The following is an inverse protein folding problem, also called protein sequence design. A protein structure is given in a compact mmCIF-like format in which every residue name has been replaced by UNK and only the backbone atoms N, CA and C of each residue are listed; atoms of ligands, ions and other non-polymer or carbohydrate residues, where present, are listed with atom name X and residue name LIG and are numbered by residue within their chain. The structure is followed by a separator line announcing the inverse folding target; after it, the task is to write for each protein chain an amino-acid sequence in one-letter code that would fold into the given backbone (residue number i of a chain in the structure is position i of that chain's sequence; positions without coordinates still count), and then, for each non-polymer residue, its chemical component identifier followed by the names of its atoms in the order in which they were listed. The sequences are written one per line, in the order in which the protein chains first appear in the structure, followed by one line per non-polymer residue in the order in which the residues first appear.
data_IF_627418963608
#
_entry.id   IF_627418963608
#
_cell.length_a   1.000
_cell.length_b   1.000
_cell.length_c   1.000
_cell.angle_alpha   90.00
_cell.angle_beta   90.00
_cell.angle_gamma   90.00
#
_symmetry.space_group_name_H-M   'P 1'
#
loop_
_entity.id
_entity.type
_entity.pdbx_description
1 polymer ?
#
# COMPACT_ATOMS: atom_id res chain seq x y z
N UNK A 1 -0.61 17.57 14.57
CA UNK A 1 -0.04 16.42 13.63
C UNK A 1 -0.49 15.88 13.77
N UNK A 2 -1.42 15.06 12.38
CA UNK A 2 -2.29 13.84 12.49
C UNK A 2 -1.47 12.88 12.67
N UNK A 3 -1.11 12.00 13.20
CA UNK A 3 -0.46 10.52 13.07
C UNK A 3 -1.15 9.92 12.28
N UNK A 4 -0.37 9.92 11.13
CA UNK A 4 -0.80 8.32 9.67
C UNK A 4 -0.76 7.14 10.66
N UNK A 5 -1.36 6.17 10.92
CA UNK A 5 -1.78 4.97 11.23
C UNK A 5 -1.32 3.73 10.51
N UNK A 6 0.10 4.00 10.17
CA UNK A 6 0.44 3.21 9.37
C UNK A 6 0.09 1.35 9.23
N UNK A 7 -0.41 1.26 8.33
CA UNK A 7 -0.45 -0.70 8.47
C UNK A 7 0.53 -1.21 8.06
N UNK A 8 1.43 -2.42 8.16
CA UNK A 8 2.16 -2.98 7.45
C UNK A 8 1.70 -4.16 6.67
N UNK A 9 2.24 -4.85 5.26
CA UNK A 9 1.27 -6.15 5.09
C UNK A 9 2.33 -7.06 6.06
N UNK A 10 0.99 -8.01 6.14
CA UNK A 10 1.29 -9.28 6.86
C UNK A 10 2.44 -10.29 5.66
N UNK A 11 2.53 -9.97 4.76
CA UNK A 11 3.51 -10.80 3.77
C UNK A 11 5.50 -10.20 4.65
N UNK A 12 5.45 -9.15 5.21
CA UNK A 12 6.33 -8.76 5.27
C UNK A 12 7.28 -9.91 6.40
N UNK A 13 6.71 -11.02 6.93
CA UNK A 13 7.68 -11.78 7.52
C UNK A 13 8.06 -13.04 7.32
N UNK A 14 9.37 -12.95 6.99
CA UNK A 14 10.60 -14.17 6.82
C UNK A 14 11.26 -14.18 6.03
N UNK A 15 12.01 -13.05 5.15
CA UNK A 15 12.64 -12.76 4.21
C UNK A 15 13.91 -11.63 4.68
N UNK A 16 15.30 -11.96 4.19
CA UNK A 16 16.44 -10.56 4.33
C UNK A 16 15.65 -9.44 3.26
N UNK A 17 14.97 -9.38 2.93
CA UNK A 17 14.33 -7.99 2.06
C UNK A 17 13.33 -7.36 3.00
N UNK A 18 13.91 -5.94 3.30
CA UNK A 18 13.09 -5.23 4.14
C UNK A 18 12.09 -4.28 2.97
N UNK A 19 11.67 -4.78 2.11
CA UNK A 19 11.32 -4.12 0.94
C UNK A 19 9.51 -4.49 1.42
N UNK A 20 8.85 -3.62 2.28
CA UNK A 20 7.72 -3.79 2.78
C UNK A 20 6.84 -2.63 2.95
N UNK A 21 5.47 -2.64 2.05
CA UNK A 21 4.74 -1.74 1.89
C UNK A 21 4.21 -1.90 2.98
N UNK A 22 3.81 -0.42 3.40
CA UNK A 22 2.91 0.45 4.10
C UNK A 22 1.82 1.10 3.63
N UNK A 23 0.36 1.43 4.22
CA UNK A 23 -0.68 1.99 3.80
C UNK A 23 -0.99 2.69 5.28
N UNK A 24 -1.62 3.51 4.84
CA UNK A 24 -2.59 4.50 5.84
C UNK A 24 -3.68 4.98 5.35
N UNK A 25 -4.63 5.47 6.00
CA UNK A 25 -5.79 5.38 5.52
C UNK A 25 -5.75 6.89 6.27
N UNK A 26 -6.19 8.31 5.60
CA UNK A 26 -7.36 9.32 5.87
C UNK A 26 -8.30 9.86 5.69
N UNK A 27 -9.45 10.80 6.08
CA UNK A 27 -10.07 11.36 5.75
C UNK A 27 -10.19 11.83 3.94
N UNK A 28 -10.45 10.84 2.88
CA UNK A 28 -10.43 10.79 1.44
C UNK A 28 -9.20 10.65 0.72
N UNK A 29 -8.24 10.24 1.38
CA UNK A 29 -6.96 10.06 0.80
C UNK A 29 -6.62 8.54 1.32
N UNK A 30 -5.70 8.05 0.69
CA UNK A 30 -4.90 6.72 0.91
C UNK A 30 -3.39 6.93 0.84
N UNK A 31 -2.46 6.76 1.53
CA UNK A 31 -1.14 7.00 1.52
C UNK A 31 -0.39 5.55 1.77
N UNK A 32 0.89 5.59 0.87
CA UNK A 32 1.30 4.64 0.68
C UNK A 32 2.64 4.72 0.68
N UNK A 33 3.73 4.02 1.16
CA UNK A 33 5.19 4.47 1.58
C UNK A 33 5.60 2.86 1.43
N UNK A 34 7.58 2.70 1.23
CA UNK A 34 7.84 1.59 1.34
C UNK A 34 8.40 1.90 2.61
N UNK A 35 8.98 0.92 3.42
CA UNK A 35 9.25 0.73 4.90
C UNK A 35 10.91 0.84 4.73
N UNK A 36 11.44 0.96 3.95
CA UNK A 36 13.08 1.24 3.64
C UNK A 36 13.10 2.67 3.27
N UNK A 37 12.29 3.21 2.54
CA UNK A 37 11.87 4.90 2.10
C UNK A 37 10.95 5.23 2.54
N UNK A 38 10.61 5.46 4.18
CA UNK A 38 9.52 5.99 4.45
C UNK A 38 9.17 7.67 4.21
N UNK A 39 9.85 8.47 3.53
CA UNK A 39 9.73 9.51 3.20
C UNK A 39 9.42 9.57 1.98
N UNK A 40 9.25 9.29 0.92
CA UNK A 40 8.34 8.77 -0.07
C UNK A 40 7.21 8.25 -0.03
N UNK A 41 6.44 9.16 0.28
CA UNK A 41 4.90 8.73 0.14
C UNK A 41 4.01 9.21 -1.24
N UNK A 42 3.39 8.15 -1.68
CA UNK A 42 2.59 8.15 -2.74
C UNK A 42 1.25 8.67 -2.08
N UNK A 43 0.38 9.45 -2.44
CA UNK A 43 -1.03 9.91 -1.88
C UNK A 43 -1.59 9.43 -3.09
N UNK A 44 -3.15 8.78 -2.94
CA UNK A 44 -4.07 8.80 -3.61
C UNK A 44 -5.19 9.26 -3.00
N UNK A 45 -6.50 9.02 -3.68
CA UNK A 45 -8.15 9.07 -3.06
C UNK A 45 -8.60 7.28 -3.04
N UNK A 46 -9.40 7.02 -1.93
CA UNK A 46 -9.97 5.98 -2.20
C UNK A 46 -10.59 4.81 -3.08
N UNK A 47 -11.16 5.89 -4.03
CA UNK A 47 -11.57 5.46 -5.49
C UNK A 47 -10.82 4.95 -6.55
N UNK A 48 -9.70 5.42 -6.39
CA UNK A 48 -8.52 5.40 -7.49
C UNK A 48 -8.09 4.22 -7.08
N UNK A 49 -7.10 3.88 -5.39
CA UNK A 49 -6.87 2.88 -5.08
C UNK A 49 -7.67 1.44 -5.05
N UNK A 50 -9.02 1.93 -5.14
CA UNK A 50 -10.17 0.56 -5.47
C UNK A 50 -10.03 -0.19 -7.20
N UNK A 51 -9.78 1.12 -7.77
CA UNK A 51 -9.66 0.81 -9.16
C UNK A 51 -8.74 -0.27 -9.58
N UNK A 52 -7.22 0.42 -8.89
CA UNK A 52 -6.06 0.02 -8.71
C UNK A 52 -6.09 -1.80 -8.22
N UNK A 53 -6.17 -1.83 -7.22
CA UNK A 53 -6.80 -2.75 -6.50
C UNK A 53 -7.25 -4.35 -7.36
N UNK A 54 -8.28 -3.73 -8.31
CA UNK A 54 -9.28 -4.43 -9.06
C UNK A 54 -8.46 -4.67 -10.32
N UNK A 55 -7.44 -4.01 -10.74
CA UNK A 55 -7.08 -4.08 -12.04
C UNK A 55 -5.97 -5.27 -11.71
N UNK A 56 -5.39 -5.40 -10.17
CA UNK A 56 -4.16 -6.04 -9.88
C UNK A 56 -4.88 -7.20 -10.15
N UNK A 57 -5.71 -7.62 -9.28
CA UNK A 57 -6.91 -8.93 -9.41
C UNK A 57 -7.35 -9.38 -10.36
N UNK A 58 -7.16 -9.15 -11.13
CA UNK A 58 -8.14 -9.22 -12.82
C UNK A 58 -6.56 -9.68 -13.75
N UNK A 59 -5.68 -9.09 -13.35
CA UNK A 59 -4.38 -9.41 -13.87
C UNK A 59 -3.73 -10.70 -13.64
N UNK A 60 -3.75 -11.21 -12.45
CA UNK A 60 -4.06 -12.19 -11.45
C UNK A 60 -4.71 -13.12 -12.11
N UNK A 61 -5.86 -13.33 -12.00
CA UNK A 61 -6.86 -14.22 -12.53
C UNK A 61 -6.88 -14.59 -13.73
N UNK A 62 -6.52 -14.00 -14.75
CA UNK A 62 -6.18 -13.77 -16.24
C UNK A 62 -4.99 -14.87 -16.26
N UNK A 63 -3.82 -14.86 -15.43
CA UNK A 63 -2.32 -15.75 -15.53
C UNK A 63 -3.19 -17.04 -15.34
N UNK A 64 -3.70 -17.45 -14.88
CA UNK A 64 -4.54 -18.68 -14.12
C UNK A 64 -4.98 -19.98 -15.57
#
# INVERSE_FOLDING_TARGET
MTELAWQKSTFSGGGTSGECVEVAGTTGRIHLRESDRPREVLTTTPAHWAAFLRAIKADEAGRS
#
